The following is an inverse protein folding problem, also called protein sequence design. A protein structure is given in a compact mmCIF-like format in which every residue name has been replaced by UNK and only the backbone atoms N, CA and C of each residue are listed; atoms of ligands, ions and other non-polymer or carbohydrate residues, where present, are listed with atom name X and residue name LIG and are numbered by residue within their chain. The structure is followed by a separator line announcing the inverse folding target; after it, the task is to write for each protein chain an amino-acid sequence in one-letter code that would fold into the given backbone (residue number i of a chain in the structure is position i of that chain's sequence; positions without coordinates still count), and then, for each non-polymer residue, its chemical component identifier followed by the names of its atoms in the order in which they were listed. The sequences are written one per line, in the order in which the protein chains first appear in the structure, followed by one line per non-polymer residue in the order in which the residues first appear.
data_IF_248655712409
#
_entry.id   IF_248655712409
#
_cell.length_a   1.000
_cell.length_b   1.000
_cell.length_c   1.000
_cell.angle_alpha   90.00
_cell.angle_beta   90.00
_cell.angle_gamma   90.00
#
_symmetry.space_group_name_H-M   'P 1'
#
loop_
_entity.id
_entity.type
_entity.pdbx_description
1 polymer ?
#
# COMPACT_ATOMS: atom_id res chain seq x y z
N UNK A 1 49.45 48.46 14.71
CA UNK A 1 48.57 49.80 14.57
C UNK A 1 47.73 48.93 13.33
N UNK A 2 46.44 48.30 12.67
CA UNK A 2 45.70 47.93 11.92
C UNK A 2 45.86 48.81 10.54
N UNK A 3 46.11 48.18 9.33
CA UNK A 3 45.45 48.72 8.44
C UNK A 3 44.39 47.65 7.60
N UNK A 4 42.85 47.64 7.99
CA UNK A 4 42.42 47.40 7.09
C UNK A 4 42.00 47.82 5.89
N UNK A 5 41.96 47.15 4.92
CA UNK A 5 40.77 46.84 3.91
C UNK A 5 40.75 45.81 2.93
N UNK A 6 40.03 44.66 2.76
CA UNK A 6 38.98 44.49 1.54
C UNK A 6 39.07 44.18 0.29
N UNK A 7 39.14 43.15 -0.51
CA UNK A 7 38.91 43.20 -1.60
C UNK A 7 38.79 41.39 -1.62
N UNK A 8 38.24 41.14 -2.41
CA UNK A 8 36.60 41.16 -2.97
C UNK A 8 36.10 40.09 -3.23
N UNK A 9 34.77 40.05 -3.68
CA UNK A 9 33.43 39.37 -3.45
C UNK A 9 34.01 37.72 -4.38
N UNK A 10 33.79 36.99 -3.40
CA UNK A 10 33.57 35.11 -3.84
C UNK A 10 32.25 35.30 -4.77
N UNK A 11 32.48 35.57 -6.23
CA UNK A 11 31.13 35.11 -6.87
C UNK A 11 30.53 34.43 -6.46
N UNK A 12 29.24 34.17 -6.28
CA UNK A 12 28.61 32.89 -6.01
C UNK A 12 28.18 32.35 -7.51
N UNK A 13 28.87 31.14 -7.86
CA UNK A 13 28.16 30.33 -8.95
C UNK A 13 28.30 29.10 -8.55
N UNK A 14 26.53 29.11 -7.26
CA UNK A 14 25.82 27.53 -7.22
C UNK A 14 26.55 26.52 -8.47
N UNK A 15 27.02 25.62 -7.86
CA UNK A 15 27.32 24.56 -8.71
C UNK A 15 26.30 23.90 -7.75
N UNK A 16 25.40 24.07 -7.62
CA UNK A 16 24.01 22.97 -7.48
C UNK A 16 24.18 21.64 -8.11
N UNK A 17 24.93 20.67 -7.53
CA UNK A 17 24.73 19.06 -8.54
C UNK A 17 23.31 18.52 -8.04
N UNK A 18 22.73 18.35 -9.08
CA UNK A 18 21.13 17.85 -9.38
C UNK A 18 21.34 16.37 -8.86
N UNK A 19 21.37 16.48 -6.94
CA UNK A 19 21.15 15.83 -6.17
C UNK A 19 19.27 15.68 -6.65
N UNK A 20 18.46 15.49 -7.43
CA UNK A 20 17.43 13.92 -7.75
C UNK A 20 17.27 13.51 -6.60
N UNK A 21 16.45 13.51 -5.52
CA UNK A 21 15.94 12.58 -4.53
C UNK A 21 15.77 11.50 -5.04
N UNK A 22 16.37 10.26 -4.91
CA UNK A 22 16.07 9.08 -5.38
C UNK A 22 14.37 8.43 -5.84
N UNK A 23 14.09 8.04 -6.42
CA UNK A 23 12.50 8.34 -7.11
C UNK A 23 12.35 7.33 -5.65
N UNK A 24 11.10 7.82 -5.15
CA UNK A 24 10.59 7.03 -4.00
C UNK A 24 9.55 6.11 -5.19
N UNK A 25 10.26 4.50 -4.84
CA UNK A 25 9.17 3.43 -5.06
C UNK A 25 7.60 3.84 -4.63
N UNK A 26 7.20 4.24 -5.66
CA UNK A 26 5.56 4.34 -5.47
C UNK A 26 5.31 2.94 -5.55
N UNK A 27 4.99 1.74 -4.96
CA UNK A 27 4.48 0.69 -4.70
C UNK A 27 3.28 1.35 -5.27
N UNK A 28 2.85 0.99 -6.70
CA UNK A 28 1.68 1.01 -6.86
C UNK A 28 0.55 0.37 -5.94
N UNK A 29 0.14 1.30 -5.45
CA UNK A 29 -0.99 0.30 -4.31
C UNK A 29 -2.33 0.22 -5.55
N UNK A 30 -1.85 -1.03 -6.05
CA UNK A 30 -3.43 -1.17 -6.87
C UNK A 30 -4.46 -1.17 -6.00
N UNK A 31 -4.88 -0.29 -6.31
CA UNK A 31 -6.40 0.24 -5.97
C UNK A 31 -7.03 -1.23 -6.04
N UNK A 32 -7.29 -1.69 -5.57
CA UNK A 32 -7.96 -3.12 -5.81
C UNK A 32 -9.56 -2.99 -5.96
N UNK A 33 -9.68 -2.69 -7.11
CA UNK A 33 -10.82 -2.56 -7.64
C UNK A 33 -12.17 -3.22 -6.73
N UNK A 34 -13.09 -2.25 -6.53
CA UNK A 34 -14.19 -2.70 -5.55
C UNK A 34 -14.80 -4.07 -5.71
N UNK A 35 -14.69 -4.65 -6.93
CA UNK A 35 -14.92 -5.86 -7.81
C UNK A 35 -14.39 -7.17 -6.79
N UNK A 36 -12.76 -6.61 -6.07
CA UNK A 36 -12.03 -8.21 -5.23
C UNK A 36 -12.33 -8.37 -4.50
N UNK A 37 -13.12 -7.35 -3.32
CA UNK A 37 -13.51 -7.83 -2.33
C UNK A 37 -15.28 -7.82 -1.92
N UNK A 38 -15.64 -9.07 -1.25
CA UNK A 38 -17.06 -8.27 -0.99
C UNK A 38 -17.40 -8.74 0.45
N UNK A 39 -18.05 -7.66 1.04
CA UNK A 39 -18.15 -8.06 2.73
C UNK A 39 -19.54 -8.76 2.93
N UNK A 40 -19.42 -9.40 3.49
CA UNK A 40 -20.95 -9.73 4.52
C UNK A 40 -21.61 -9.24 5.93
N UNK A 41 -21.05 -7.89 6.09
CA UNK A 41 -21.38 -7.12 7.30
C UNK A 41 -21.73 -5.78 7.37
N UNK A 42 -22.39 -5.13 8.32
CA UNK A 42 -22.71 -3.69 8.31
C UNK A 42 -21.90 -2.92 7.86
N UNK A 43 -22.33 -1.72 6.76
CA UNK A 43 -20.83 -0.76 6.67
C UNK A 43 -20.08 -0.15 7.87
N UNK A 44 -19.37 -0.47 8.25
CA UNK A 44 -18.20 -0.55 9.60
C UNK A 44 -17.74 0.93 8.87
N UNK A 45 -17.27 1.55 9.63
CA UNK A 45 -15.60 2.79 9.64
C UNK A 45 -14.93 1.48 9.67
N UNK A 46 -14.13 0.31 9.27
CA UNK A 46 -13.43 -0.85 9.28
C UNK A 46 -12.46 -0.77 8.29
N UNK A 47 -11.41 -0.01 8.15
CA UNK A 47 -10.39 -0.06 7.04
C UNK A 47 -9.56 -1.82 7.33
N UNK A 48 -9.76 -2.61 6.43
CA UNK A 48 -9.07 -3.72 6.39
C UNK A 48 -8.03 -3.92 5.48
N UNK A 49 -6.51 -4.03 5.64
CA UNK A 49 -5.95 -4.08 4.97
C UNK A 49 -5.18 -5.62 4.90
N UNK A 50 -5.64 -5.85 3.50
CA UNK A 50 -5.34 -7.51 3.05
C UNK A 50 -3.70 -7.12 2.44
N UNK A 51 -2.54 -8.39 2.68
CA UNK A 51 -1.17 -8.04 1.45
C UNK A 51 -1.70 -8.73 0.47
N UNK A 52 -1.35 -8.31 -0.82
CA UNK A 52 -1.41 -8.74 -1.77
C UNK A 52 -1.41 -9.96 -2.07
N UNK A 53 -0.36 -10.38 -1.79
CA UNK A 53 -0.08 -12.33 -1.51
C UNK A 53 -1.12 -13.03 -0.95
N UNK A 54 -2.06 -12.29 -0.19
CA UNK A 54 -3.15 -13.63 -0.09
C UNK A 54 -3.92 -13.74 -0.82
N UNK A 55 -4.15 -12.50 -1.91
CA UNK A 55 -5.70 -12.77 -2.77
C UNK A 55 -5.33 -13.85 -3.31
N UNK A 56 -6.27 -14.95 -3.91
CA UNK A 56 -6.84 -15.83 -4.56
C UNK A 56 -6.35 -15.85 -6.10
N UNK A 57 -6.01 -16.41 -6.66
CA UNK A 57 -5.30 -16.36 -8.33
C UNK A 57 -7.02 -16.32 -9.15
N UNK A 58 -6.72 -15.53 -9.83
CA UNK A 58 -7.81 -15.63 -11.55
C UNK A 58 -8.93 -16.70 -11.53
N UNK A 59 -10.08 -16.42 -10.86
CA UNK A 59 -11.32 -17.57 -11.26
C UNK A 59 -11.29 -18.69 -9.79
N UNK A 60 -10.54 -18.40 -8.66
CA UNK A 60 -10.71 -18.68 -7.52
C UNK A 60 -10.85 -17.61 -6.42
N UNK A 61 -11.80 -18.10 -5.00
CA UNK A 61 -11.76 -17.10 -4.15
C UNK A 61 -11.82 -17.79 -3.04
N UNK A 62 -11.01 -16.57 -1.82
CA UNK A 62 -10.97 -16.64 -0.84
C UNK A 62 -11.32 -16.34 0.34
N UNK A 63 -11.88 -16.82 1.38
CA UNK A 63 -12.22 -15.91 2.89
C UNK A 63 -11.80 -15.72 3.30
N UNK A 64 -11.74 -14.67 3.71
CA UNK A 64 -10.65 -13.44 4.60
C UNK A 64 -11.20 -13.20 6.26
N UNK A 65 -11.10 -13.55 7.11
CA UNK A 65 -11.27 -13.01 8.56
C UNK A 65 -10.70 -11.59 9.04
N UNK A 66 -10.96 -10.64 9.54
CA UNK A 66 -10.47 -9.80 10.29
C UNK A 66 -9.69 -9.92 11.35
N UNK A 67 -10.08 -10.82 12.38
CA UNK A 67 -9.76 -11.20 13.51
C UNK A 67 -8.86 -12.22 13.53
N UNK A 68 -8.65 -12.58 12.50
CA UNK A 68 -7.80 -14.00 12.46
C UNK A 68 -6.58 -13.80 11.40
N UNK A 69 -5.09 -14.20 12.18
CA UNK A 69 -3.76 -14.37 11.47
C UNK A 69 -3.90 -15.24 10.29
N UNK A 70 -2.79 -14.66 9.15
CA UNK A 70 -2.44 -15.47 7.87
C UNK A 70 -2.60 -16.58 8.02
N UNK A 71 -2.22 -17.19 9.05
CA UNK A 71 -1.56 -18.55 9.15
C UNK A 71 -3.51 -19.46 9.66
N UNK A 72 -4.20 -19.01 10.13
CA UNK A 72 -5.96 -19.13 10.71
C UNK A 72 -7.05 -18.58 9.26
N UNK A 73 -6.37 -18.18 8.75
CA UNK A 73 -7.29 -17.60 7.48
C UNK A 73 -7.60 -18.88 6.65
N UNK A 74 -8.84 -19.15 6.41
CA UNK A 74 -9.40 -20.74 5.44
C UNK A 74 -8.46 -20.55 4.00
N UNK A 75 -8.40 -21.98 3.77
CA UNK A 75 -7.83 -21.84 2.54
C UNK A 75 -8.45 -20.99 1.07
N UNK A 76 -7.64 -21.27 -0.17
CA UNK A 76 -8.56 -20.63 -1.52
C UNK A 76 -9.73 -21.87 -1.45
N UNK A 77 -10.97 -21.13 -2.25
CA UNK A 77 -11.96 -22.50 -2.68
C UNK A 77 -12.19 -21.89 -4.07
N UNK A 78 -13.24 -22.80 -4.65
CA UNK A 78 -14.34 -21.72 -5.79
C UNK A 78 -14.99 -20.27 -4.70
N UNK A 79 -16.15 -19.69 -5.61
CA UNK A 79 -16.35 -18.24 -5.22
C UNK A 79 -18.04 -18.90 -4.84
N UNK A 80 -18.55 -19.72 -5.10
CA UNK A 80 -19.71 -20.31 -4.67
C UNK A 80 -20.11 -20.66 -3.35
N UNK A 81 -19.32 -20.04 -2.48
CA UNK A 81 -19.27 -19.89 -0.94
C UNK A 81 -20.59 -19.11 -0.22
N UNK A 82 -21.01 -19.07 0.57
CA UNK A 82 -22.15 -18.51 1.37
C UNK A 82 -20.70 -17.10 2.23
N UNK A 83 -20.94 -16.48 2.09
CA UNK A 83 -20.23 -15.21 3.32
C UNK A 83 -20.32 -15.01 4.56
N UNK A 84 -19.63 -15.69 5.47
CA UNK A 84 -20.28 -15.73 7.02
C UNK A 84 -20.38 -14.12 7.52
N UNK A 85 -21.07 -13.66 8.66
CA UNK A 85 -21.39 -12.42 8.93
C UNK A 85 -19.68 -11.93 9.07
N UNK A 86 -19.52 -10.82 9.04
CA UNK A 86 -17.98 -9.79 9.42
C UNK A 86 -17.06 -10.88 8.71
N UNK A 87 -16.98 -11.49 7.81
CA UNK A 87 -16.25 -12.07 6.48
C UNK A 87 -16.30 -11.01 5.49
N UNK A 88 -15.17 -11.94 4.69
CA UNK A 88 -14.95 -10.82 3.12
C UNK A 88 -14.64 -11.84 2.51
N UNK A 89 -15.10 -12.04 1.66
CA UNK A 89 -14.52 -12.74 0.07
C UNK A 89 -14.18 -12.15 -0.64
N UNK A 90 -12.82 -12.93 -1.14
CA UNK A 90 -11.97 -12.06 -1.79
C UNK A 90 -11.79 -13.06 -3.13
N UNK A 91 -11.65 -11.95 -4.08
CA UNK A 91 -12.24 -13.01 -5.67
C UNK A 91 -10.58 -12.68 -6.70
N UNK A 92 -10.00 -13.46 -7.14
CA UNK A 92 -8.99 -13.79 -7.88
C UNK A 92 -8.85 -13.03 -9.45
#
# INVERSE_FOLDING_TARGET
MLRLLRTGSVALTALTILLLPLQSASAHQTRVGSGMAVRNDHPTNVIVTIPSRHFPRPGTCRLWYPDRNAQQQPTVSDCSVTIPYGAILLKG
#
